data_IF_418437873336
#
_entry.id   IF_418437873336
#
_cell.length_a   1.000
_cell.length_b   1.000
_cell.length_c   1.000
_cell.angle_alpha   90.00
_cell.angle_beta   90.00
_cell.angle_gamma   90.00
#
_symmetry.space_group_name_H-M   'P 1'
#
loop_
_entity.id
_entity.type
_entity.pdbx_description
1 polymer ?
#
# COMPACT_ATOMS: atom_id res chain seq x y z
N UNK A 1 0.20 -24.31 -30.73
CA UNK A 1 1.58 -24.20 -29.71
C UNK A 1 0.84 -24.80 -27.71
N UNK A 2 1.82 -25.44 -27.49
CA UNK A 2 1.09 -26.30 -26.37
C UNK A 2 1.11 -25.04 -25.22
N UNK A 3 -0.43 -25.15 -24.66
CA UNK A 3 -0.35 -23.59 -23.34
C UNK A 3 -0.01 -24.91 -22.00
N UNK A 4 0.44 -23.96 -20.76
CA UNK A 4 0.86 -24.67 -19.70
C UNK A 4 0.48 -23.94 -18.65
N UNK A 5 -0.39 -24.66 -17.58
CA UNK A 5 -1.41 -23.28 -16.87
C UNK A 5 -0.92 -24.26 -15.60
N UNK A 6 -0.44 -23.24 -14.64
CA UNK A 6 -0.08 -23.71 -13.36
C UNK A 6 -0.88 -22.02 -12.19
N UNK A 7 -1.15 -23.61 -11.34
CA UNK A 7 -2.39 -22.69 -10.36
C UNK A 7 -1.30 -22.17 -8.91
N UNK A 8 -1.26 -21.21 -8.53
CA UNK A 8 -0.41 -21.02 -7.36
C UNK A 8 -1.75 -20.82 -5.61
N UNK A 9 -1.42 -21.72 -5.18
CA UNK A 9 -2.01 -21.51 -3.92
C UNK A 9 -2.17 -20.49 -3.07
N UNK A 10 -3.35 -20.31 -2.23
CA UNK A 10 -3.17 -18.95 -1.40
C UNK A 10 -2.66 -19.57 -0.03
N UNK A 11 -1.45 -18.75 0.37
CA UNK A 11 -0.62 -18.70 1.99
C UNK A 11 -1.49 -18.88 2.64
N UNK A 12 -2.55 -18.96 2.61
CA UNK A 12 -3.27 -18.52 3.81
C UNK A 12 -3.34 -17.49 4.52
N UNK A 13 -3.28 -16.69 3.97
CA UNK A 13 -3.02 -14.68 4.69
C UNK A 13 -3.18 -13.62 3.73
N UNK A 14 -4.29 -12.96 3.80
CA UNK A 14 -4.33 -11.96 2.65
C UNK A 14 -3.53 -10.86 2.38
N UNK A 15 -2.80 -10.44 3.18
CA UNK A 15 -0.90 -9.68 3.02
C UNK A 15 -0.14 -10.53 2.37
N UNK A 16 0.35 -11.53 2.51
CA UNK A 16 1.11 -12.36 2.14
C UNK A 16 0.60 -12.41 0.82
N UNK A 17 -0.77 -13.46 0.32
CA UNK A 17 -1.33 -13.23 -0.88
C UNK A 17 -1.29 -12.04 -2.13
N UNK A 18 -1.72 -10.73 -1.08
CA UNK A 18 -1.00 -9.89 -2.37
C UNK A 18 0.09 -9.45 -2.78
N UNK A 19 0.97 -9.28 -1.39
CA UNK A 19 2.63 -8.84 -2.09
C UNK A 19 3.23 -9.79 -2.31
N UNK A 20 3.09 -11.07 -2.13
CA UNK A 20 3.49 -12.30 -3.02
C UNK A 20 3.37 -12.41 -4.37
N UNK A 21 1.84 -12.10 -4.44
CA UNK A 21 1.10 -12.58 -6.07
C UNK A 21 1.56 -11.29 -6.85
N UNK A 22 2.05 -10.22 -6.04
CA UNK A 22 2.42 -8.99 -6.66
C UNK A 22 3.90 -9.09 -7.14
N UNK A 23 5.13 -9.74 -6.07
CA UNK A 23 6.38 -10.07 -6.42
C UNK A 23 6.38 -10.97 -7.53
N UNK A 24 5.60 -12.16 -7.48
CA UNK A 24 5.69 -12.97 -8.69
C UNK A 24 5.08 -12.98 -9.86
N UNK A 25 4.14 -11.98 -9.91
CA UNK A 25 3.74 -11.54 -11.08
C UNK A 25 5.24 -10.43 -12.12
N UNK A 26 5.55 -9.81 -11.01
CA UNK A 26 6.88 -9.08 -11.43
C UNK A 26 7.99 -10.04 -12.50
N UNK A 27 8.11 -11.27 -11.48
CA UNK A 27 9.08 -12.38 -12.08
C UNK A 27 8.29 -12.97 -12.85
N UNK A 28 7.63 -13.23 -13.34
CA UNK A 28 6.35 -13.64 -14.20
C UNK A 28 7.00 -13.32 -15.99
N UNK A 29 6.47 -11.79 -15.62
CA UNK A 29 6.50 -10.82 -16.60
C UNK A 29 8.07 -11.37 -17.06
N UNK A 30 8.93 -10.57 -16.18
CA UNK A 30 10.67 -11.20 -16.80
C UNK A 30 10.88 -11.90 -17.39
N UNK A 31 10.30 -12.97 -17.32
CA UNK A 31 10.79 -14.48 -17.52
C UNK A 31 9.79 -14.93 -19.18
N UNK A 32 8.75 -14.62 -18.93
CA UNK A 32 7.37 -14.57 -20.02
C UNK A 32 6.99 -13.28 -20.44
N UNK A 33 7.29 -12.81 -21.61
CA UNK A 33 6.20 -11.27 -21.49
C UNK A 33 4.85 -11.56 -22.08
N UNK A 34 4.70 -12.69 -22.53
CA UNK A 34 3.16 -13.16 -23.86
C UNK A 34 2.38 -13.87 -22.10
N UNK A 35 3.36 -13.59 -20.97
CA UNK A 35 2.62 -15.14 -19.70
C UNK A 35 1.16 -14.42 -19.83
N UNK A 36 -0.05 -15.26 -19.60
CA UNK A 36 -1.20 -15.01 -19.15
C UNK A 36 -1.10 -14.85 -17.45
N UNK A 37 -1.39 -14.23 -16.59
CA UNK A 37 -1.98 -14.19 -15.38
C UNK A 37 -3.32 -13.27 -14.99
N UNK A 38 -4.05 -14.20 -14.13
CA UNK A 38 -4.80 -13.97 -13.68
C UNK A 38 -5.11 -13.97 -12.21
N UNK A 39 -5.66 -12.95 -11.52
CA UNK A 39 -5.37 -12.76 -9.61
C UNK A 39 -6.89 -13.30 -9.75
N UNK A 40 -6.96 -13.96 -8.28
CA UNK A 40 -8.09 -14.73 -7.82
C UNK A 40 -8.03 -14.54 -6.03
N UNK A 41 -7.22 -12.99 -5.84
CA UNK A 41 -7.74 -12.94 -4.10
C UNK A 41 -8.77 -13.36 -3.28
N UNK A 42 -8.71 -13.91 -2.27
CA UNK A 42 -9.82 -14.28 -1.74
C UNK A 42 -10.41 -15.77 -2.00
N UNK A 43 -10.02 -16.51 -3.03
CA UNK A 43 -9.69 -17.75 -3.65
C UNK A 43 -9.04 -18.83 -3.02
N UNK A 44 -9.00 -20.22 -3.22
CA UNK A 44 -8.17 -20.81 -2.62
C UNK A 44 -7.04 -21.12 -3.71
N UNK A 45 -7.05 -20.48 -4.80
CA UNK A 45 -5.78 -20.35 -5.37
C UNK A 45 -5.62 -18.82 -5.65
N UNK A 46 -4.49 -18.40 -5.21
CA UNK A 46 -4.60 -16.69 -5.42
C UNK A 46 -3.95 -16.20 -7.11
N UNK A 47 -3.62 -17.07 -7.85
CA UNK A 47 -3.07 -16.77 -9.17
C UNK A 47 -3.00 -18.06 -9.73
N UNK A 48 -3.71 -17.75 -11.19
CA UNK A 48 -4.15 -19.06 -12.39
C UNK A 48 -3.02 -18.11 -13.67
N UNK A 49 -1.87 -18.82 -13.90
CA UNK A 49 -1.12 -18.38 -14.65
C UNK A 49 -0.74 -19.73 -16.12
N UNK A 50 -0.96 -19.02 -16.71
CA UNK A 50 -1.28 -19.36 -18.57
C UNK A 50 0.44 -19.11 -19.55
N UNK A 51 1.35 -19.99 -19.80
CA UNK A 51 2.72 -19.71 -20.25
C UNK A 51 2.52 -20.50 -21.62
N UNK A 52 3.51 -20.33 -22.37
CA UNK A 52 4.02 -21.10 -23.39
C UNK A 52 5.50 -21.71 -22.92
N UNK A 53 5.65 -21.01 -22.43
CA UNK A 53 6.82 -21.58 -21.82
C UNK A 53 6.83 -22.61 -20.67
N UNK A 54 7.92 -23.89 -20.97
CA UNK A 54 7.82 -24.85 -19.73
C UNK A 54 8.39 -24.31 -18.40
N UNK A 55 7.75 -25.52 -17.29
CA UNK A 55 7.77 -24.95 -15.67
C UNK A 55 9.12 -24.80 -15.68
N UNK A 56 10.13 -25.71 -15.89
CA UNK A 56 11.10 -25.96 -15.36
C UNK A 56 12.09 -24.32 -16.31
N UNK A 57 11.94 -24.28 -17.29
CA UNK A 57 12.70 -23.13 -17.76
C UNK A 57 12.01 -21.89 -16.98
N UNK A 58 10.96 -21.59 -17.03
CA UNK A 58 10.08 -20.18 -16.62
C UNK A 58 10.69 -20.29 -14.78
N UNK A 59 10.76 -21.42 -13.83
CA UNK A 59 11.10 -21.22 -12.78
C UNK A 59 12.54 -20.60 -13.26
N UNK A 60 13.66 -21.71 -13.37
CA UNK A 60 14.72 -20.90 -13.93
C UNK A 60 14.98 -19.73 -14.60
N UNK A 61 14.06 -19.08 -15.55
CA UNK A 61 14.44 -17.36 -15.23
C UNK A 61 13.79 -16.97 -14.15
N UNK A 62 12.34 -17.53 -14.11
CA UNK A 62 12.32 -16.40 -12.33
C UNK A 62 13.40 -16.19 -11.53
N UNK A 63 13.94 -17.19 -11.34
CA UNK A 63 15.10 -17.23 -10.42
C UNK A 63 15.98 -16.40 -10.99
N UNK A 64 16.99 -16.54 -12.40
CA UNK A 64 17.80 -15.69 -12.96
C UNK A 64 17.38 -13.86 -12.94
N UNK A 65 16.35 -13.80 -12.65
CA UNK A 65 15.46 -12.59 -13.26
C UNK A 65 15.30 -11.63 -11.38
N UNK A 66 15.39 -13.28 -10.79
CA UNK A 66 15.13 -12.22 -8.99
C UNK A 66 16.73 -11.79 -8.66
N UNK A 67 17.57 -13.10 -8.99
CA UNK A 67 19.26 -12.87 -8.93
C UNK A 67 19.87 -11.15 -9.09
N UNK A 68 18.76 -10.71 -10.75
CA UNK A 68 19.18 -9.92 -10.92
C UNK A 68 18.62 -8.56 -10.14
N UNK A 69 17.23 -8.90 -10.13
CA UNK A 69 16.35 -7.84 -9.35
C UNK A 69 16.73 -7.22 -8.24
N UNK A 70 16.91 -8.41 -6.85
CA UNK A 70 17.37 -8.43 -6.06
C UNK A 70 18.89 -7.23 -6.07
N UNK A 71 19.58 -6.90 -7.04
CA UNK A 71 20.82 -6.40 -7.04
C UNK A 71 20.71 -5.08 -7.21
N UNK A 72 19.48 -4.97 -7.79
CA UNK A 72 18.97 -2.73 -8.64
C UNK A 72 18.90 -2.43 -7.33
N UNK A 73 19.67 -1.58 -7.67
CA UNK A 73 19.44 0.01 -6.08
C UNK A 73 17.97 0.45 -5.73
N UNK A 74 16.77 -0.17 -6.66
CA UNK A 74 15.39 0.45 -6.45
C UNK A 74 15.37 -0.69 -5.38
N UNK A 75 15.34 -1.95 -5.49
CA UNK A 75 14.92 -3.11 -4.50
C UNK A 75 15.79 -2.59 -3.40
N UNK A 76 17.13 -2.10 -3.07
CA UNK A 76 17.77 -1.84 -1.98
C UNK A 76 17.09 -0.81 -1.05
N UNK A 77 17.12 -0.07 -1.85
CA UNK A 77 16.66 1.40 -1.39
C UNK A 77 15.31 1.21 -0.63
N UNK A 78 13.74 0.25 -1.98
CA UNK A 78 13.05 0.08 -0.86
C UNK A 78 12.31 -1.09 0.65
N UNK A 79 13.91 -1.15 -0.03
CA UNK A 79 14.04 -2.31 1.43
C UNK A 79 15.23 -2.34 2.10
N UNK A 80 15.17 -0.61 2.78
CA UNK A 80 16.60 -0.61 3.38
C UNK A 80 15.91 0.07 4.59
N UNK A 81 15.51 -0.89 5.40
CA UNK A 81 14.63 -0.58 6.70
C UNK A 81 15.04 -1.81 7.33
N UNK A 82 15.09 -2.30 8.95
CA UNK A 82 15.53 -2.72 9.94
C UNK A 82 14.91 -3.62 10.51
N UNK A 83 14.75 -5.31 10.28
CA UNK A 83 13.79 -6.25 10.54
C UNK A 83 14.82 -6.85 12.43
N UNK A 84 14.02 -7.30 12.80
CA UNK A 84 14.30 -8.24 13.78
C UNK A 84 14.24 -9.47 14.10
N UNK A 85 15.76 -9.74 13.69
CA UNK A 85 15.92 -11.43 13.18
C UNK A 85 15.94 -11.85 14.54
N UNK A 86 15.78 -11.44 15.68
CA UNK A 86 16.16 -12.49 17.33
C UNK A 86 17.71 -12.53 17.53
N UNK A 87 18.51 -12.03 16.47
CA UNK A 87 19.60 -12.71 16.70
C UNK A 87 20.64 -11.56 17.76
N UNK A 88 20.20 -10.42 18.21
CA UNK A 88 20.81 -9.27 18.58
C UNK A 88 20.69 -8.27 18.11
N UNK A 89 21.45 -8.41 16.55
CA UNK A 89 21.50 -6.81 15.83
C UNK A 89 20.14 -7.20 14.91
N UNK A 90 19.52 -6.25 14.68
CA UNK A 90 18.27 -5.26 13.23
C UNK A 90 19.09 -5.87 12.24
N UNK A 91 18.30 -6.76 11.35
CA UNK A 91 19.52 -6.57 9.91
C UNK A 91 18.47 -6.06 8.88
N UNK A 92 19.26 -5.44 8.06
CA UNK A 92 18.46 -4.66 6.86
C UNK A 92 17.82 -5.36 5.92
N UNK A 93 16.45 -5.29 5.54
CA UNK A 93 15.66 -6.31 4.64
C UNK A 93 16.02 -6.96 3.49
N UNK A 94 16.73 -5.85 2.85
CA UNK A 94 17.43 -6.64 1.76
C UNK A 94 18.58 -7.50 1.76
N UNK A 95 19.26 -7.32 3.07
CA UNK A 95 20.08 -8.70 3.27
C UNK A 95 19.39 -9.96 3.70
N UNK A 96 18.32 -9.46 4.42
CA UNK A 96 17.63 -11.10 4.33
C UNK A 96 17.16 -11.51 3.39
N UNK A 97 16.49 -10.65 2.37
CA UNK A 97 16.64 -11.27 0.76
C UNK A 97 17.22 -11.99 0.21
N UNK A 98 18.66 -11.12 0.27
CA UNK A 98 19.94 -11.46 -0.48
C UNK A 98 20.07 -13.25 0.19
N UNK A 99 20.00 -13.23 1.57
CA UNK A 99 20.73 -14.45 1.98
C UNK A 99 19.41 -15.91 1.63
N UNK A 100 18.39 -15.75 1.65
CA UNK A 100 17.29 -16.28 1.21
C UNK A 100 17.97 -16.64 -0.13
N UNK A 101 18.02 -16.10 -1.37
CA UNK A 101 18.26 -16.23 -2.29
C UNK A 101 19.45 -16.94 -2.86
N UNK A 102 20.60 -16.31 -1.86
CA UNK A 102 21.97 -16.68 -1.94
C UNK A 102 22.19 -18.24 -1.64
N UNK A 103 21.72 -18.41 -0.39
CA UNK A 103 21.87 -19.44 0.78
C UNK A 103 20.98 -20.45 0.67
N UNK A 104 19.43 -20.29 0.67
CA UNK A 104 18.38 -20.99 0.58
C UNK A 104 17.62 -21.50 -0.49
N UNK A 105 17.50 -20.35 -1.90
CA UNK A 105 17.25 -20.70 -2.82
C UNK A 105 18.01 -21.99 -3.97
N UNK A 106 19.96 -21.06 -3.79
CA UNK A 106 20.94 -21.70 -4.40
C UNK A 106 21.04 -21.74 -5.54
N UNK A 107 19.94 -22.70 -6.24
CA UNK A 107 19.55 -22.64 -7.97
C UNK A 107 18.36 -23.08 -8.29
N UNK A 108 17.72 -23.23 -6.95
CA UNK A 108 16.08 -23.76 -7.93
C UNK A 108 15.12 -23.14 -6.86
N UNK A 109 14.04 -22.44 -8.00
CA UNK A 109 12.76 -21.57 -7.68
C UNK A 109 11.63 -22.76 -8.05
N UNK A 110 10.74 -22.67 -6.94
CA UNK A 110 9.35 -23.61 -7.29
C UNK A 110 7.90 -23.02 -7.41
N UNK A 111 7.34 -22.87 -8.07
CA UNK A 111 6.17 -22.42 -8.53
C UNK A 111 5.15 -23.67 -7.49
N UNK A 112 5.50 -24.71 -6.84
CA UNK A 112 4.96 -25.43 -5.67
C UNK A 112 5.31 -25.14 -4.31
N UNK A 113 6.32 -24.31 -4.23
CA UNK A 113 6.80 -23.73 -2.67
C UNK A 113 5.85 -22.92 -2.73
N UNK A 114 5.05 -22.31 -2.89
CA UNK A 114 3.75 -21.63 -2.88
C UNK A 114 2.95 -22.84 -2.03
N UNK A 115 2.38 -22.45 -0.74
CA UNK A 115 1.54 -23.07 -0.07
C UNK A 115 1.52 -22.54 1.25
N UNK A 116 0.25 -22.77 2.60
CA UNK A 116 -0.13 -22.41 3.62
C UNK A 116 1.36 -21.96 4.94
N UNK A 117 1.38 -20.51 4.94
CA UNK A 117 2.48 -20.07 5.90
C UNK A 117 1.70 -20.78 6.99
N UNK A 118 2.83 -21.76 8.12
CA UNK A 118 2.50 -22.15 9.25
C UNK A 118 3.40 -21.86 10.29
N UNK A 119 2.33 -21.79 11.37
CA UNK A 119 3.46 -21.71 12.65
C UNK A 119 3.97 -22.85 12.61
N UNK A 120 5.64 -23.06 13.20
CA UNK A 120 5.99 -24.66 13.55
C UNK A 120 7.05 -23.73 14.01
N UNK A 121 8.14 -24.79 14.51
CA UNK A 121 9.39 -25.01 15.02
C UNK A 121 10.30 -24.76 13.80
N UNK A 122 11.29 -25.10 13.89
CA UNK A 122 12.94 -24.58 13.01
C UNK A 122 12.81 -26.06 12.07
N UNK A 123 11.95 -25.73 10.15
CA UNK A 123 12.50 -26.95 9.58
C UNK A 123 13.53 -26.39 8.62
N UNK A 124 13.82 -27.53 8.08
CA UNK A 124 14.91 -27.17 6.78
C UNK A 124 14.09 -26.64 5.53
N UNK A 125 12.96 -26.78 5.52
CA UNK A 125 12.30 -26.20 4.32
C UNK A 125 11.96 -25.34 4.27
N UNK A 126 11.40 -24.63 5.67
CA UNK A 126 11.06 -23.20 5.84
C UNK A 126 11.71 -22.07 6.37
N UNK A 127 11.55 -21.22 6.38
CA UNK A 127 12.40 -19.59 6.55
C UNK A 127 11.59 -19.10 7.92
N UNK A 128 11.94 -18.73 8.56
CA UNK A 128 11.12 -17.60 9.46
C UNK A 128 10.57 -16.54 8.49
N UNK A 129 9.58 -16.63 8.64
CA UNK A 129 8.83 -14.97 7.97
C UNK A 129 8.73 -14.01 9.09
N UNK A 130 10.06 -13.02 8.86
CA UNK A 130 10.25 -11.98 9.87
C UNK A 130 9.55 -10.92 9.51
N UNK A 131 8.80 -10.87 7.97
CA UNK A 131 7.85 -9.78 8.02
C UNK A 131 6.33 -10.28 7.83
N UNK A 132 6.23 -11.33 8.24
CA UNK A 132 4.74 -11.76 8.49
C UNK A 132 4.00 -11.41 9.42
N UNK A 133 2.51 -11.41 9.19
CA UNK A 133 2.02 -10.76 10.28
C UNK A 133 1.43 -10.78 11.52
N UNK A 134 1.87 -12.55 11.14
CA UNK A 134 0.94 -13.43 12.17
C UNK A 134 2.53 -13.20 13.11
N UNK A 135 2.12 -13.15 14.76
CA UNK A 135 3.78 -12.85 15.72
C UNK A 135 4.54 -14.21 15.26
N UNK A 136 5.63 -13.33 15.27
CA UNK A 136 7.01 -14.13 15.46
C UNK A 136 7.22 -13.96 17.03
N UNK A 137 6.82 -15.46 17.46
CA UNK A 137 7.60 -15.63 18.41
C UNK A 137 8.78 -15.98 18.74
N UNK A 138 10.02 -15.11 18.45
CA UNK A 138 11.41 -15.47 17.81
C UNK A 138 12.08 -13.96 18.82
N UNK A 139 12.78 -14.87 19.93
CA UNK A 139 13.89 -14.38 20.23
C UNK A 139 14.70 -12.91 20.43
N UNK A 140 13.57 -12.21 20.94
CA UNK A 140 13.91 -10.58 20.81
C UNK A 140 13.81 -9.75 22.15
N UNK A 141 13.43 -10.70 23.19
CA UNK A 141 13.35 -10.14 24.81
C UNK A 141 14.91 -10.08 25.03
N UNK A 142 15.46 -9.08 25.58
CA UNK A 142 16.50 -10.08 26.58
C UNK A 142 16.00 -10.99 28.34
N UNK A 143 14.91 -11.00 28.29
CA UNK A 143 14.36 -12.08 29.15
C UNK A 143 13.09 -12.72 28.36
N UNK A 144 13.21 -13.53 28.19
CA UNK A 144 11.69 -14.80 27.87
C UNK A 144 11.22 -15.17 29.27
N UNK A 145 9.87 -15.45 29.55
CA UNK A 145 9.44 -15.98 30.59
C UNK A 145 9.91 -17.71 30.04
N UNK A 146 10.76 -18.38 31.22
CA UNK A 146 10.65 -19.63 30.25
C UNK A 146 9.82 -20.33 29.50
N UNK A 147 8.66 -20.24 29.65
CA UNK A 147 7.29 -20.85 29.03
C UNK A 147 6.92 -20.81 27.70
N UNK A 148 7.59 -19.57 27.05
CA UNK A 148 7.55 -18.75 25.83
C UNK A 148 8.80 -19.03 24.93
N UNK A 149 9.97 -19.76 25.84
CA UNK A 149 11.33 -20.26 24.72
C UNK A 149 10.93 -21.30 23.95
N UNK A 150 10.08 -22.00 23.35
CA UNK A 150 9.98 -22.90 22.23
C UNK A 150 8.41 -23.08 21.44
N UNK A 151 7.68 -21.41 20.90
CA UNK A 151 6.89 -21.43 20.67
C UNK A 151 6.86 -21.32 19.47
N UNK A 152 5.93 -21.85 18.03
CA UNK A 152 5.82 -21.62 16.98
C UNK A 152 6.13 -20.62 16.15
N UNK A 153 7.34 -19.97 15.45
CA UNK A 153 7.15 -18.63 14.56
C UNK A 153 6.66 -18.77 13.47
N UNK A 154 6.23 -17.80 12.52
CA UNK A 154 5.25 -18.03 11.10
C UNK A 154 6.52 -18.03 10.17
N UNK A 155 6.41 -19.21 9.57
CA UNK A 155 7.38 -19.94 8.45
C UNK A 155 6.71 -20.26 7.08
N UNK A 156 7.64 -20.09 6.47
CA UNK A 156 7.02 -19.57 4.98
C UNK A 156 7.84 -20.62 3.87
N UNK A 157 8.23 -20.96 2.52
CA UNK A 157 9.00 -21.26 1.78
C UNK A 157 9.79 -20.08 1.42
N UNK A 158 11.02 -19.86 1.01
CA UNK A 158 11.77 -18.99 0.41
C UNK A 158 11.29 -18.06 -0.60
N UNK A 159 10.90 -18.76 -1.86
CA UNK A 159 9.74 -18.74 -2.55
C UNK A 159 8.52 -17.25 -2.20
N UNK A 160 8.28 -17.96 -1.19
CA UNK A 160 6.92 -16.74 -1.05
C UNK A 160 7.61 -16.08 -0.13
N UNK A 161 8.93 -15.70 0.58
CA UNK A 161 9.68 -15.19 1.50
C UNK A 161 9.62 -13.70 -0.03
N UNK A 162 10.57 -14.03 -0.64
CA UNK A 162 11.31 -13.58 -1.61
C UNK A 162 10.61 -12.53 -2.12
N UNK A 163 9.31 -13.43 -2.92
CA UNK A 163 8.33 -12.71 -3.71
C UNK A 163 7.75 -11.67 -2.79
N UNK A 164 7.09 -11.94 -1.62
CA UNK A 164 6.89 -10.69 -0.62
C UNK A 164 7.44 -10.09 -0.66
N UNK A 165 8.66 -9.77 -0.39
CA UNK A 165 9.48 -8.84 0.14
C UNK A 165 9.80 -7.67 -1.94
N UNK A 166 10.17 -8.38 -2.83
CA UNK A 166 9.80 -7.90 -4.28
C UNK A 166 8.35 -6.98 -4.34
N UNK A 167 7.55 -7.73 -4.31
CA UNK A 167 5.83 -6.96 -3.90
C UNK A 167 6.02 -5.82 -3.17
N UNK A 168 6.08 -6.11 -1.60
CA UNK A 168 6.37 -5.31 -0.85
C UNK A 168 7.68 -3.68 -1.01
N UNK A 169 8.61 -4.22 -2.12
CA UNK A 169 9.26 -2.98 -2.77
C UNK A 169 8.92 -2.45 -3.91
N UNK A 170 8.05 -3.15 -4.52
CA UNK A 170 7.58 -2.67 -6.00
C UNK A 170 5.99 -2.02 -6.32
N UNK A 171 5.54 -2.50 -5.01
CA UNK A 171 3.67 -1.96 -5.12
C UNK A 171 2.99 -1.52 -4.08
N UNK A 172 4.35 -0.85 -3.14
CA UNK A 172 4.06 0.19 -1.87
C UNK A 172 4.51 0.98 -1.86
N UNK A 173 3.86 1.82 -1.58
CA UNK A 173 4.29 3.14 -1.14
C UNK A 173 4.48 3.34 0.11
N UNK A 174 5.56 4.05 0.77
CA UNK A 174 5.94 3.91 2.43
C UNK A 174 6.69 5.21 2.84
N UNK A 175 6.18 5.34 3.72
CA UNK A 175 6.71 6.56 4.96
C UNK A 175 6.83 6.20 6.50
N UNK A 176 7.80 7.15 6.79
CA UNK A 176 7.95 7.23 7.91
C UNK A 176 7.25 7.90 9.02
N UNK A 177 6.93 7.63 9.83
CA UNK A 177 6.03 8.38 11.22
C UNK A 177 6.51 8.49 12.26
N UNK A 178 6.81 9.37 12.91
CA UNK A 178 7.30 9.99 14.59
C UNK A 178 5.85 10.00 15.84
N UNK A 179 5.87 8.52 16.65
CA UNK A 179 5.18 8.33 17.24
C UNK A 179 5.87 7.90 18.54
N UNK A 180 5.77 9.14 19.39
CA UNK A 180 6.55 9.43 20.84
C UNK A 180 8.26 9.21 19.74
N UNK A 181 9.18 8.86 20.70
CA UNK A 181 10.12 8.26 20.91
C UNK A 181 10.73 7.12 19.55
N UNK A 182 9.17 7.09 18.61
CA UNK A 182 9.32 5.77 18.31
C UNK A 182 8.88 5.82 16.48
N UNK A 183 9.94 5.15 15.53
CA UNK A 183 9.70 5.72 14.45
C UNK A 183 9.09 3.99 13.48
N UNK A 184 8.05 4.44 12.93
CA UNK A 184 7.24 3.35 12.39
C UNK A 184 7.24 3.55 11.05
N UNK A 185 6.97 2.21 10.31
CA UNK A 185 7.39 2.38 9.00
C UNK A 185 6.01 2.16 7.97
N UNK A 186 4.96 3.29 7.59
CA UNK A 186 3.79 2.56 7.45
C UNK A 186 4.51 2.19 6.22
N UNK A 187 3.34 1.06 5.31
CA UNK A 187 3.35 1.06 3.81
C UNK A 187 1.53 0.85 3.73
N UNK A 188 1.50 1.38 2.14
CA UNK A 188 0.32 1.40 1.41
C UNK A 188 0.19 0.79 -0.02
N UNK A 189 -0.68 0.10 -0.37
CA UNK A 189 -0.88 -0.50 -1.31
C UNK A 189 -2.31 -0.37 -1.49
N UNK A 190 -2.74 -0.25 -3.12
CA UNK A 190 -3.92 -0.58 -3.62
C UNK A 190 -3.59 -2.29 -4.51
N UNK A 191 -4.46 -2.62 -4.04
CA UNK A 191 -4.84 -3.95 -4.47
C UNK A 191 -6.82 -4.55 -5.30
N UNK A 192 -6.15 -5.47 -6.11
CA UNK A 192 -7.80 -5.61 -6.46
C UNK A 192 -9.01 -6.17 -5.24
N UNK A 193 -10.27 -6.04 -5.37
CA UNK A 193 -11.28 -6.85 -4.67
C UNK A 193 -11.44 -7.51 -4.45
N UNK A 194 -11.46 -8.39 -3.20
CA UNK A 194 -11.30 -9.81 -2.83
C UNK A 194 -12.57 -10.21 -3.63
N UNK A 195 -12.72 -11.89 -4.03
CA UNK A 195 -13.50 -12.43 -4.82
C UNK A 195 -13.62 -12.00 -5.66
N UNK A 196 -13.22 -11.19 -6.81
CA UNK A 196 -13.27 -10.80 -8.38
C UNK A 196 -12.23 -11.11 -9.22
N UNK A 197 -12.29 -11.55 -10.02
CA UNK A 197 -11.21 -11.83 -10.88
C UNK A 197 -10.68 -11.07 -11.48
N UNK A 198 -9.11 -10.49 -11.78
CA UNK A 198 -8.79 -9.22 -12.52
C UNK A 198 -7.76 -9.77 -13.65
N UNK A 199 -6.98 -9.30 -14.28
CA UNK A 199 -5.78 -10.30 -15.19
C UNK A 199 -4.42 -9.22 -14.89
N UNK A 200 -3.53 -9.33 -15.24
CA UNK A 200 -2.14 -8.90 -15.37
C UNK A 200 -2.11 -7.30 -15.27
N UNK A 201 -2.82 -6.70 -16.57
CA UNK A 201 -2.99 -5.20 -17.18
C UNK A 201 -3.56 -4.52 -15.59
N UNK A 202 -4.69 -5.13 -15.05
CA UNK A 202 -4.82 -4.01 -13.64
C UNK A 202 -4.33 -4.09 -12.96
N UNK A 203 -3.37 -4.86 -12.39
CA UNK A 203 -2.25 -4.94 -11.80
C UNK A 203 -1.07 -3.93 -12.02
N UNK A 204 -1.17 -3.81 -13.26
CA UNK A 204 0.07 -3.30 -14.11
C UNK A 204 -0.12 -1.88 -13.64
N UNK A 205 -1.60 -1.35 -14.06
CA UNK A 205 -2.15 -0.15 -13.53
C UNK A 205 -1.62 0.28 -12.39
N UNK A 206 -2.21 -0.88 -10.92
CA UNK A 206 -1.84 -0.62 -9.47
C UNK A 206 -0.32 -0.56 -9.54
N UNK A 207 0.65 -0.70 -10.17
CA UNK A 207 2.34 -0.75 -10.12
C UNK A 207 2.69 0.48 -10.44
N UNK A 208 1.72 1.11 -11.58
CA UNK A 208 1.90 2.60 -11.99
C UNK A 208 1.59 3.75 -11.21
N UNK A 209 0.45 3.40 -10.20
CA UNK A 209 0.46 3.83 -9.02
C UNK A 209 1.51 3.96 -8.27
N UNK A 210 2.49 3.10 -7.87
CA UNK A 210 3.26 3.03 -6.75
C UNK A 210 4.41 3.71 -7.62
N UNK A 211 4.74 3.66 -8.96
CA UNK A 211 5.89 3.91 -9.41
C UNK A 211 5.70 5.87 -9.47
N UNK A 212 4.32 6.19 -9.97
CA UNK A 212 4.04 7.93 -9.86
C UNK A 212 4.71 7.86 -8.68
N UNK A 213 4.40 7.42 -7.09
CA UNK A 213 5.02 7.81 -6.27
C UNK A 213 6.32 7.55 -5.94
N UNK A 214 6.96 7.31 -6.58
CA UNK A 214 8.65 7.34 -6.55
C UNK A 214 9.04 8.53 -7.42
N UNK A 215 9.05 9.25 -7.81
CA UNK A 215 9.59 10.75 -7.91
C UNK A 215 10.08 11.62 -7.27
N UNK A 216 11.18 12.43 -7.62
CA UNK A 216 11.45 13.34 -6.62
C UNK A 216 10.43 13.78 -5.20
N UNK A 217 9.23 14.74 -6.64
CA UNK A 217 7.84 15.56 -5.90
C UNK A 217 7.32 14.56 -5.35
N UNK A 218 6.87 13.39 -5.73
CA UNK A 218 5.69 12.17 -5.10
C UNK A 218 6.85 12.42 -3.39
N UNK A 219 7.66 11.99 -3.50
CA UNK A 219 8.98 11.93 -2.72
C UNK A 219 8.40 12.50 -1.30
N UNK A 220 8.52 14.05 -1.96
CA UNK A 220 8.49 15.06 -0.88
C UNK A 220 6.89 15.08 -0.64
N UNK A 221 5.72 14.73 -1.30
CA UNK A 221 4.45 14.57 -1.06
C UNK A 221 4.33 13.62 0.44
N UNK A 222 4.44 12.36 -0.04
CA UNK A 222 4.55 11.31 0.60
C UNK A 222 5.24 11.24 1.88
N UNK A 223 6.47 11.74 1.89
CA UNK A 223 7.21 11.97 3.37
C UNK A 223 6.80 13.25 4.35
N UNK A 224 6.17 14.16 3.69
CA UNK A 224 6.15 15.50 4.48
C UNK A 224 4.39 15.28 4.65
N UNK A 225 3.61 15.13 3.63
CA UNK A 225 2.14 15.46 3.59
C UNK A 225 1.37 14.11 4.11
N UNK A 226 2.07 13.08 3.88
CA UNK A 226 1.01 11.74 4.20
C UNK A 226 1.07 11.54 5.75
N UNK A 227 2.55 12.13 6.18
CA UNK A 227 3.07 11.38 7.71
C UNK A 227 1.83 12.29 8.54
N UNK A 228 1.68 11.31 9.58
CA UNK A 228 0.40 11.53 10.48
C UNK A 228 -0.95 12.27 10.35
N UNK A 229 -1.28 11.50 8.63
CA UNK A 229 -2.27 12.37 8.01
C UNK A 229 -3.28 11.53 8.82
N UNK A 230 -4.81 12.04 9.29
CA UNK A 230 -5.67 10.82 9.85
C UNK A 230 -5.72 10.07 8.67
N UNK A 231 -6.09 8.50 9.75
CA UNK A 231 -6.00 7.44 8.57
C UNK A 231 -7.37 7.13 7.34
N UNK A 232 -8.28 7.78 7.86
CA UNK A 232 -9.85 8.32 6.76
C UNK A 232 -9.53 8.51 5.93
N UNK A 233 -8.50 9.81 5.87
CA UNK A 233 -8.60 10.96 4.72
C UNK A 233 -7.42 10.58 3.63
N UNK A 234 -6.42 9.31 4.05
CA UNK A 234 -5.76 8.63 3.29
C UNK A 234 -6.14 7.82 1.95
N UNK A 235 -7.70 7.44 1.67
CA UNK A 235 -7.92 6.93 0.31
C UNK A 235 -8.24 8.29 -0.77
N UNK A 236 -8.84 9.73 0.12
CA UNK A 236 -9.00 10.47 -0.69
C UNK A 236 -7.51 11.54 -1.03
N UNK A 237 -6.66 11.31 -0.03
CA UNK A 237 -5.37 11.64 -0.47
C UNK A 237 -4.95 11.07 -1.56
N UNK A 238 -4.92 9.50 -1.60
CA UNK A 238 -4.22 8.80 -2.78
C UNK A 238 -4.76 9.37 -3.90
N UNK A 239 -6.24 8.81 -4.10
CA UNK A 239 -7.37 9.12 -5.14
C UNK A 239 -7.02 10.68 -5.54
N UNK A 240 -7.13 11.61 -5.31
CA UNK A 240 -6.97 13.12 -5.84
C UNK A 240 -5.49 13.28 -6.22
N UNK A 241 -4.35 12.49 -6.21
CA UNK A 241 -2.85 12.36 -6.56
C UNK A 241 -3.02 11.09 -8.05
N UNK A 242 -4.14 10.99 -8.11
CA UNK A 242 -4.14 9.85 -9.85
C UNK A 242 -4.46 10.80 -10.59
N UNK A 243 -3.74 10.66 -11.96
CA UNK A 243 -4.67 10.99 -13.20
C UNK A 243 -6.27 10.65 -13.03
N UNK A 244 -7.06 11.24 -13.83
CA UNK A 244 -8.28 10.69 -14.12
C UNK A 244 -8.42 9.35 -15.29
N UNK A 245 -7.86 9.48 -16.31
CA UNK A 245 -6.99 8.50 -16.62
C UNK A 245 -7.24 7.16 -15.92
N UNK A 246 -6.78 7.02 -14.85
CA UNK A 246 -6.19 5.71 -14.05
C UNK A 246 -7.70 5.82 -13.16
N UNK A 247 -8.22 7.05 -12.69
CA UNK A 247 -9.54 6.55 -12.13
C UNK A 247 -10.72 6.38 -12.82
N UNK A 248 -11.19 6.73 -14.01
CA UNK A 248 -12.04 5.88 -15.12
C UNK A 248 -11.67 4.46 -15.33
N UNK A 249 -9.87 4.31 -15.41
CA UNK A 249 -10.11 2.66 -15.93
C UNK A 249 -10.06 1.65 -14.91
N UNK A 250 -9.73 2.14 -13.44
CA UNK A 250 -9.93 1.32 -12.05
C UNK A 250 -11.02 1.03 -11.86
N UNK A 251 -12.10 2.16 -12.25
CA UNK A 251 -13.96 2.37 -11.76
C UNK A 251 -14.59 0.98 -12.81
N UNK A 252 -13.69 1.51 -14.04
CA UNK A 252 -14.34 0.66 -15.67
C UNK A 252 -13.92 -0.89 -14.98
N UNK A 253 -13.30 -1.40 -14.78
CA UNK A 253 -12.68 -2.90 -14.02
C UNK A 253 -13.09 -2.95 -13.17
N UNK A 254 -12.95 -2.77 -11.34
CA UNK A 254 -13.10 -2.96 -10.52
C UNK A 254 -12.61 -1.90 -9.66
N UNK A 255 -13.54 -1.80 -8.67
CA UNK A 255 -12.57 -0.43 -8.01
C UNK A 255 -11.53 -1.52 -6.97
N UNK A 256 -10.93 -0.33 -6.92
CA UNK A 256 -9.62 -1.41 -5.78
C UNK A 256 -10.00 -1.09 -4.38
N UNK A 257 -8.98 -2.11 -3.50
CA UNK A 257 -9.21 -1.75 -2.08
C UNK A 257 -7.67 -1.14 -1.75
N UNK A 258 -7.71 -0.51 -0.62
CA UNK A 258 -6.56 0.06 0.36
C UNK A 258 -5.92 -1.21 1.06
N UNK A 259 -5.00 -1.27 1.29
CA UNK A 259 -4.24 -2.06 2.82
C UNK A 259 -3.22 -1.57 3.07
N UNK A 260 -3.02 -0.47 4.73
CA UNK A 260 -2.14 0.02 5.57
C UNK A 260 -1.80 -0.95 6.62
N UNK A 261 -0.62 -1.47 5.91
CA UNK A 261 -0.01 -1.95 7.54
C UNK A 261 1.83 -1.81 7.51
N UNK A 262 2.01 -1.70 9.29
CA UNK A 262 3.35 -1.54 9.76
C UNK A 262 4.22 -2.52 9.69
N UNK A 263 5.82 -2.38 8.94
CA UNK A 263 6.77 -3.22 8.86
C UNK A 263 7.94 -3.28 9.62
N UNK A 264 7.76 -1.92 10.62
CA UNK A 264 8.59 -1.59 11.73
C UNK A 264 8.53 -1.36 12.71
N UNK A 265 8.78 -2.11 13.91
CA UNK A 265 8.23 -2.04 14.86
C UNK A 265 9.30 -0.90 16.07
N UNK A 266 8.61 -0.06 16.65
CA UNK A 266 9.16 0.76 17.56
C UNK A 266 9.59 -0.02 18.67
N UNK A 267 11.23 0.30 18.80
CA UNK A 267 11.60 -0.09 20.05
C UNK A 267 11.55 -1.23 20.97
N UNK A 268 12.30 -2.24 21.36
CA UNK A 268 12.46 -3.06 22.81
C UNK A 268 12.13 -4.38 23.13
N UNK A 269 10.72 -4.78 22.43
CA UNK A 269 10.38 -5.36 23.24
C UNK A 269 9.07 -6.52 22.02
N UNK A 270 9.10 -7.55 22.03
CA UNK A 270 7.82 -8.34 20.97
C UNK A 270 6.95 -8.53 21.42
N UNK A 271 6.21 -7.06 21.81
CA UNK A 271 4.92 -6.75 22.09
C UNK A 271 4.21 -7.85 21.29
N UNK A 272 3.15 -8.20 22.12
CA UNK A 272 1.81 -9.25 21.25
C UNK A 272 1.10 -8.61 20.37
N UNK A 273 1.27 -7.13 19.96
CA UNK A 273 0.27 -6.56 19.00
C UNK A 273 0.61 -7.23 17.47
N UNK A 274 -0.28 -8.25 17.35
CA UNK A 274 -0.40 -8.87 15.81
C UNK A 274 -0.21 -7.36 14.65
N UNK A 275 0.63 -7.54 13.92
CA UNK A 275 0.60 -6.51 12.73
C UNK A 275 -0.10 -6.18 11.93
N UNK A 276 -1.15 -5.42 13.10
CA UNK A 276 -2.42 -5.42 11.96
C UNK A 276 -2.38 -4.65 10.56
N UNK A 277 -2.99 -5.15 9.60
CA UNK A 277 -3.43 -4.50 8.67
C UNK A 277 -5.05 -3.73 8.84
N UNK A 278 -4.93 -2.60 7.95
CA UNK A 278 -6.27 -2.32 7.82
C UNK A 278 -6.10 -2.36 6.23
N UNK A 279 -7.95 -2.74 6.50
CA UNK A 279 -8.69 -2.91 4.66
C UNK A 279 -9.28 -1.38 4.37
N UNK A 280 -9.32 -1.15 3.56
CA UNK A 280 -10.57 0.19 3.10
C UNK A 280 -10.96 -0.03 2.10
N UNK A 281 -12.34 0.05 1.78
CA UNK A 281 -13.06 0.12 0.34
C UNK A 281 -12.72 1.45 0.09
N UNK A 282 -12.32 1.98 -0.97
CA UNK A 282 -12.30 3.17 -1.62
C UNK A 282 -13.15 3.66 -2.48
N UNK A 283 -14.41 2.13 -3.16
CA UNK A 283 -15.33 2.73 -4.27
C UNK A 283 -16.04 4.15 -3.55
N UNK A 284 -16.61 4.41 -2.51
CA UNK A 284 -17.38 5.96 -2.39
C UNK A 284 -16.85 6.76 -2.69
N UNK A 285 -15.33 6.62 -2.73
CA UNK A 285 -14.42 7.75 -2.79
C UNK A 285 -14.19 8.31 -4.46
N UNK A 286 -14.15 7.43 -5.05
CA UNK A 286 -13.69 7.19 -6.16
C UNK A 286 -14.98 7.36 -7.13
N UNK A 287 -16.22 7.06 -6.93
CA UNK A 287 -17.34 7.41 -7.57
C UNK A 287 -17.67 8.60 -6.86
N UNK A 288 -17.59 9.94 -5.95
CA UNK A 288 -17.23 11.21 -6.02
C UNK A 288 -16.42 11.89 -6.39
N UNK A 289 -14.66 11.14 -6.84
CA UNK A 289 -14.36 12.13 -8.04
C UNK A 289 -15.20 12.28 -9.39
N UNK A 290 -15.37 10.89 -9.76
CA UNK A 290 -15.99 10.44 -11.06
C UNK A 290 -17.48 11.06 -11.76
N UNK A 291 -17.94 11.39 -10.49
CA UNK A 291 -19.87 11.77 -10.49
C UNK A 291 -19.24 13.21 -10.52
N UNK A 292 -17.82 13.85 -10.53
CA UNK A 292 -17.95 15.47 -10.66
C UNK A 292 -17.84 16.10 -12.10
N UNK A 293 -17.68 15.14 -12.89
CA UNK A 293 -17.37 15.15 -14.27
C UNK A 293 -16.42 16.54 -14.86
N UNK A 294 -16.91 17.59 -15.12
CA UNK A 294 -15.95 18.80 -15.80
C UNK A 294 -15.17 19.07 -14.21
N UNK A 295 -15.81 19.62 -12.99
CA UNK A 295 -15.36 19.06 -11.78
C UNK A 295 -14.44 19.31 -10.91
N UNK A 296 -14.01 17.86 -11.62
CA UNK A 296 -13.28 16.68 -11.23
C UNK A 296 -11.96 16.99 -11.10
N UNK A 297 -11.11 18.11 -11.84
CA UNK A 297 -9.78 18.91 -11.71
C UNK A 297 -10.09 19.49 -10.52
N UNK A 298 -10.68 20.42 -10.54
CA UNK A 298 -11.14 21.63 -9.08
C UNK A 298 -11.05 21.33 -7.85
N UNK A 299 -12.19 20.12 -7.91
CA UNK A 299 -12.12 19.12 -6.48
C UNK A 299 -10.99 18.30 -6.33
N UNK A 300 -9.63 17.88 -7.16
CA UNK A 300 -8.47 16.95 -7.25
C UNK A 300 -7.72 18.62 -6.64
N UNK A 301 -7.58 19.56 -7.18
CA UNK A 301 -6.39 21.02 -7.09
C UNK A 301 -7.16 21.13 -5.60
N UNK A 302 -8.57 21.26 -5.15
CA UNK A 302 -8.90 21.71 -4.01
C UNK A 302 -8.64 20.78 -2.56
N UNK A 303 -8.31 19.56 -2.91
CA UNK A 303 -7.84 18.49 -1.86
C UNK A 303 -6.56 18.21 -1.58
N UNK A 304 -5.86 18.57 -3.04
CA UNK A 304 -4.25 18.32 -3.12
C UNK A 304 -3.48 19.60 -2.26
N UNK A 305 -4.36 20.85 -2.62
CA UNK A 305 -3.71 21.86 -1.96
C UNK A 305 -3.79 21.91 0.09
N UNK A 306 -5.13 21.45 0.12
CA UNK A 306 -5.26 21.35 2.05
C UNK A 306 -4.21 20.42 2.29
N UNK A 307 -3.73 19.16 1.22
CA UNK A 307 -2.92 18.22 2.00
C UNK A 307 -1.52 18.56 1.76
N UNK A 308 -0.90 19.66 0.62
CA UNK A 308 0.46 19.78 0.65
C UNK A 308 0.52 20.96 1.39
N UNK A 309 -0.61 21.92 1.78
CA UNK A 309 -0.47 23.20 2.44
C UNK A 309 0.17 22.39 4.20
N UNK A 310 -1.07 21.43 4.79
CA UNK A 310 -0.79 20.62 5.50
C UNK A 310 0.66 20.41 5.94
N UNK A 311 1.44 19.64 5.25
CA UNK A 311 2.68 18.94 4.90
C UNK A 311 4.09 19.98 5.10
N UNK A 312 3.45 21.50 4.42
CA UNK A 312 4.20 22.79 4.57
C UNK A 312 5.29 22.95 5.60
N UNK A 313 6.72 23.26 5.82
CA UNK A 313 7.11 23.47 7.00
C UNK A 313 6.89 24.31 7.80
N UNK A 314 6.12 25.37 6.89
CA UNK A 314 5.60 26.71 8.14
C UNK A 314 4.45 26.49 8.39
N UNK A 315 3.52 25.21 7.99
CA UNK A 315 2.45 25.00 8.65
C UNK A 315 2.40 23.98 9.61
N UNK A 316 3.42 22.82 9.38
CA UNK A 316 3.57 21.36 10.27
C UNK A 316 3.72 21.61 11.98
N UNK A 317 4.26 23.28 12.20
CA UNK A 317 4.24 23.30 13.53
C UNK A 317 3.26 24.49 14.44
N UNK A 318 2.17 24.45 13.60
CA UNK A 318 1.16 25.56 13.63
C UNK A 318 -0.39 25.07 14.07
N UNK A 319 -0.91 25.93 14.56
CA UNK A 319 -2.70 25.04 14.91
C UNK A 319 -3.60 24.92 13.69
N UNK A 320 -2.80 25.26 12.69
CA UNK A 320 -3.57 25.32 11.04
C UNK A 320 -3.48 23.74 10.36
N UNK A 321 -2.24 23.07 11.20
CA UNK A 321 -2.40 21.66 10.89
C UNK A 321 -3.41 20.61 11.55
N UNK A 322 -4.20 21.60 12.33
CA UNK A 322 -5.16 20.94 13.45
C UNK A 322 -6.77 21.33 12.64
N UNK A 323 -6.61 22.57 12.03
CA UNK A 323 -7.70 23.00 11.35
C UNK A 323 -7.97 21.72 9.97
N UNK A 324 -6.79 22.30 9.42
CA UNK A 324 -6.76 21.25 7.96
C UNK A 324 -6.83 20.31 8.40
N UNK A 325 -6.81 19.36 9.28
CA UNK A 325 -6.43 17.90 9.81
C UNK A 325 -8.25 17.84 9.79
N UNK A 326 -8.99 18.58 10.65
CA UNK A 326 -10.64 18.65 10.85
C UNK A 326 -11.46 18.60 9.53
N UNK A 327 -10.88 19.62 9.00
CA UNK A 327 -11.70 19.88 6.94
C UNK A 327 -11.80 18.79 6.39
N UNK A 328 -10.48 18.21 6.11
CA UNK A 328 -9.98 17.36 5.34
C UNK A 328 -10.88 15.64 6.42
N UNK A 329 -10.92 16.01 7.47
CA UNK A 329 -11.54 14.74 8.20
C UNK A 329 -13.58 14.56 7.64
N UNK A 330 -13.48 16.19 8.09
CA UNK A 330 -15.42 16.42 7.82
C UNK A 330 -15.28 16.50 6.53
N UNK A 331 -14.79 16.22 5.18
CA UNK A 331 -14.81 16.31 3.94
C UNK A 331 -14.99 14.73 3.55
N UNK A 332 -14.06 13.78 4.38
CA UNK A 332 -13.93 12.31 4.37
C UNK A 332 -15.40 11.61 4.45
N UNK A 333 -15.45 11.79 5.49
CA UNK A 333 -17.14 11.60 6.25
C UNK A 333 -18.06 11.82 5.69
N UNK A 334 -18.31 13.58 4.92
CA UNK A 334 -19.16 13.56 4.16
C UNK A 334 -19.22 12.95 2.82
N UNK A 335 -18.26 12.77 2.02
CA UNK A 335 -18.08 11.84 0.86
C UNK A 335 -18.30 10.57 1.76
N UNK A 336 -17.96 9.56 2.65
CA UNK A 336 -18.52 8.33 2.95
C UNK A 336 -19.97 8.30 2.98
N UNK A 337 -20.24 9.28 3.72
CA UNK A 337 -21.73 9.22 4.14
C UNK A 337 -22.90 9.99 3.05
N UNK A 338 -22.43 10.29 2.05
CA UNK A 338 -22.84 10.80 1.13
C UNK A 338 -23.92 12.01 1.49
N UNK A 339 -23.18 12.88 2.31
CA UNK A 339 -23.61 14.45 3.20
C UNK A 339 -23.64 15.43 2.57
N UNK A 340 -24.44 16.10 1.47
CA UNK A 340 -24.26 17.36 0.79
C UNK A 340 -24.14 18.42 1.75
N UNK A 341 -24.58 18.53 2.57
CA UNK A 341 -25.34 19.71 3.93
C UNK A 341 -23.65 19.88 4.81
N UNK A 342 -22.79 18.70 4.74
CA UNK A 342 -21.35 19.08 5.29
C UNK A 342 -20.29 18.64 4.44
N UNK A 343 -20.64 18.88 2.83
CA UNK A 343 -19.73 19.04 1.98
C UNK A 343 -19.83 20.08 1.57
N UNK A 344 -20.59 20.82 1.80
CA UNK A 344 -20.93 22.47 1.66
C UNK A 344 -20.40 23.46 2.70
N UNK A 345 -20.42 22.92 3.99
CA UNK A 345 -20.06 23.33 4.68
C UNK A 345 -18.36 23.31 5.19
N UNK A 346 -18.05 21.98 4.58
CA UNK A 346 -16.36 22.41 4.61
C UNK A 346 -15.66 23.04 3.75
N UNK A 347 -16.38 23.03 2.30
CA UNK A 347 -15.86 24.26 1.30
C UNK A 347 -15.91 25.91 2.32
N UNK A 348 -17.13 25.94 2.62
CA UNK A 348 -17.27 27.46 3.45
C UNK A 348 -16.20 27.57 4.77
N UNK A 349 -16.04 26.37 5.19
CA UNK A 349 -15.22 26.71 6.30
C UNK A 349 -13.90 26.83 5.87
N UNK A 350 -13.61 26.28 4.61
CA UNK A 350 -12.34 26.58 3.85
C UNK A 350 -11.64 28.01 3.74
N UNK A 351 -12.89 28.78 2.94
CA UNK A 351 -12.51 30.24 2.97
C UNK A 351 -12.35 30.93 3.80
N UNK A 352 -12.94 30.20 5.03
CA UNK A 352 -12.91 31.41 6.94
C UNK A 352 -11.73 31.03 7.32
N UNK A 353 -10.86 30.14 6.88
CA UNK A 353 -8.95 29.58 7.25
C UNK A 353 -8.67 30.96 7.38
N UNK A 354 -8.74 32.16 6.44
CA UNK A 354 -7.86 32.98 6.30
C UNK A 354 -8.08 33.85 7.84
N UNK A 355 -9.21 33.83 8.26
CA UNK A 355 -9.60 35.03 9.31
C UNK A 355 -9.49 34.19 10.86
N UNK A 356 -8.84 32.82 10.50
CA UNK A 356 -8.86 31.92 11.96
C UNK A 356 -7.32 31.93 11.78
N UNK A 357 -6.16 32.35 11.28
CA UNK A 357 -5.04 32.67 11.59
C UNK A 357 -4.09 33.99 11.65
N UNK A 358 -2.73 34.08 12.18
CA UNK A 358 -2.17 35.14 11.79
C UNK A 358 -1.56 35.95 10.70
N UNK A 359 -1.04 36.31 10.78
CA UNK A 359 -1.04 37.51 9.11
C UNK A 359 -0.02 36.27 8.30
N UNK A 360 1.38 36.08 8.93
CA UNK A 360 1.96 35.09 8.46
C UNK A 360 1.59 33.75 7.81
N UNK A 361 0.80 33.00 8.53
CA UNK A 361 0.05 32.16 7.87
C UNK A 361 -1.29 32.92 6.92
N UNK A 362 -1.90 33.31 6.88
CA UNK A 362 -2.12 34.03 6.05
C UNK A 362 -1.50 34.22 4.99
N UNK A 363 -0.38 34.85 4.62
CA UNK A 363 -0.15 35.00 3.53
C UNK A 363 0.58 33.31 2.90
N UNK A 364 0.55 32.60 3.73
CA UNK A 364 0.78 31.07 3.60
C UNK A 364 -0.07 30.47 2.71
N UNK A 365 -1.53 30.69 3.08
CA UNK A 365 -2.88 29.97 2.78
C UNK A 365 -3.03 30.66 1.63
N UNK A 366 -3.12 32.39 1.22
CA UNK A 366 -3.20 32.83 -0.05
C UNK A 366 -2.57 32.05 -1.10
N UNK A 367 -1.08 31.71 -0.45
CA UNK A 367 -0.48 31.35 -1.51
C UNK A 367 -0.68 30.19 -2.32
N UNK A 368 -0.98 29.17 -1.27
CA UNK A 368 -0.88 27.90 -1.72
C UNK A 368 -2.10 26.89 -1.36
N UNK A 369 -3.53 27.61 -0.88
CA UNK A 369 -4.40 26.89 -0.90
C UNK A 369 -5.71 27.36 -2.59
N UNK A 370 -5.82 25.93 -2.82
CA UNK A 370 -6.97 26.51 -4.03
C UNK A 370 -7.77 26.57 -3.66
N UNK A 371 -8.78 27.79 -4.17
CA UNK A 371 -9.85 28.40 -3.83
C UNK A 371 -11.06 27.60 -5.00
N UNK A 372 -11.81 26.59 -4.35
CA UNK A 372 -12.94 26.15 -4.99
C UNK A 372 -14.09 27.06 -5.50
N UNK A 373 -14.60 27.25 -6.82
CA UNK A 373 -14.95 27.82 -7.85
C UNK A 373 -16.30 27.43 -7.15
N UNK A 374 -17.56 29.05 -7.51
CA UNK A 374 -18.75 28.72 -7.14
C UNK A 374 -19.36 27.00 -8.14
N UNK A 375 -18.71 27.31 -9.11
CA UNK A 375 -19.03 25.86 -10.28
C UNK A 375 -19.09 24.66 -9.81
N UNK A 376 -18.17 24.38 -8.93
CA UNK A 376 -17.61 23.26 -7.92
C UNK A 376 -18.29 23.01 -6.87
N UNK A 377 -18.95 24.41 -6.56
CA UNK A 377 -19.83 24.08 -4.79
C UNK A 377 -21.20 23.79 -5.52
N UNK A 378 -21.76 24.36 -6.86
CA UNK A 378 -23.00 24.19 -7.89
C UNK A 378 -23.04 22.38 -7.74
N UNK A 379 -21.74 22.16 -8.80
CA UNK A 379 -21.73 20.43 -9.08
C UNK A 379 -21.49 19.45 -8.34
N UNK A 380 -21.25 19.93 -6.50
CA UNK A 380 -21.43 18.64 -5.76
C UNK A 380 -22.76 19.06 -4.95
N UNK A 381 -23.33 19.71 -5.22
CA UNK A 381 -25.17 19.91 -4.61
C UNK A 381 -25.78 18.89 -5.54
N UNK A 382 -25.57 19.09 -6.96
CA UNK A 382 -26.33 19.08 -8.13
C UNK A 382 -26.20 17.04 -8.38
N UNK A 383 -25.20 16.99 -8.21
CA UNK A 383 -24.55 15.57 -8.01
C UNK A 383 -25.47 14.16 -7.04
N UNK A 384 -25.36 14.82 -5.73
CA UNK A 384 -25.93 14.30 -4.61
C UNK A 384 -27.74 14.03 -4.54
N UNK A 385 -28.12 15.52 -5.02
CA UNK A 385 -29.74 15.48 -4.96
C UNK A 385 -30.13 14.97 -6.31
N UNK A 386 -29.35 14.09 -7.20
CA UNK A 386 -29.40 13.52 -8.47
C UNK A 386 -29.56 12.11 -7.73
N UNK A 387 -28.96 11.81 -6.85
CA UNK A 387 -28.69 10.62 -6.34
C UNK A 387 -29.74 10.34 -5.43
N UNK A 388 -30.34 11.19 -4.45
CA UNK A 388 -31.62 11.03 -3.86
C UNK A 388 -32.56 11.25 -4.66
N UNK A 389 -32.57 11.86 -5.83
CA UNK A 389 -34.15 10.98 -6.81
C UNK A 389 -34.00 9.89 -7.12
N UNK A 390 -33.17 8.97 -7.62
CA UNK A 390 -33.30 7.73 -7.86
C UNK A 390 -33.36 6.21 -6.97
N UNK A 391 -33.59 6.92 -5.60
CA UNK A 391 -33.98 5.97 -4.11
C UNK A 391 -35.26 6.42 -4.32
#
# INVERSE_FOLDING_TARGET
>A
MQQYEYLIPSTGNLLSDILSSFGLLELLLMSDPLIYVEYHLGHYNMLRVRSEVKREDLEENILKNLNTLSKSERIKQNLNFTINTGKGRPEPAYEILRRLIDERMKNIFSLNAFRSIRKTKKSKELDTFYLSIFPIYGKGSKGYDNMMAGEESARATPEIIVSYMVGLALYTISWREKIGDAVSRIHLSLFPPLGRLVHKNYIRTLRRIAILHSTEDSQWYINNCLENLPRLVLPLAVLANLDISILRYLKRIHSPQLILFNVERPRGRAAEASRLYKVRDITVFLDFFLGLNEQIYEAKEYILSLIKLRGSREVKKSELVGMIDSLLLELSYAILNRDINKLIRVLFETERLEDRVGKELKEELRRNIYKPSFDLSCAITVRYLLEESNH
#
